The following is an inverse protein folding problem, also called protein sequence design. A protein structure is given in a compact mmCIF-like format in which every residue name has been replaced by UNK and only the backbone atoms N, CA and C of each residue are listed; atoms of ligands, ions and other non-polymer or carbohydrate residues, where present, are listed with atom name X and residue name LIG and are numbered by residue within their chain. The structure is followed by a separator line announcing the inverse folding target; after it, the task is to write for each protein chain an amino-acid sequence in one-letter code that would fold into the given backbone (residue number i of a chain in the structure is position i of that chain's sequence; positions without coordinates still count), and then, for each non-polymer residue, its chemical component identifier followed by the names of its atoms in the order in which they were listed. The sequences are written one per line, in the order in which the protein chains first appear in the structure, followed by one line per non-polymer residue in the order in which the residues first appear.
data_IF_306796106985
#
_entry.id   IF_306796106985
#
_cell.length_a   1.000
_cell.length_b   1.000
_cell.length_c   1.000
_cell.angle_alpha   90.00
_cell.angle_beta   90.00
_cell.angle_gamma   90.00
#
_symmetry.space_group_name_H-M   'P 1'
#
loop_
_entity.id
_entity.type
_entity.pdbx_description
1 polymer ?
#
# COMPACT_ATOMS: atom_id res chain seq x y z
N UNK A 1 -11.08 14.00 4.39
CA UNK A 1 -12.31 13.80 3.06
C UNK A 1 -12.38 14.63 3.59
N UNK A 2 -13.33 15.87 4.05
CA UNK A 2 -14.30 16.98 3.10
C UNK A 2 -13.33 18.00 2.84
N UNK A 3 -12.04 18.45 3.32
CA UNK A 3 -10.95 18.82 3.17
C UNK A 3 -10.20 18.78 1.73
N UNK A 4 -9.79 17.77 1.46
CA UNK A 4 -9.73 17.01 0.27
C UNK A 4 -10.19 16.98 -1.08
N UNK A 5 -11.75 16.87 -0.73
CA UNK A 5 -12.66 17.04 -1.60
C UNK A 5 -12.77 18.68 -2.10
N UNK A 6 -13.05 19.18 -0.98
CA UNK A 6 -13.57 20.72 -1.31
C UNK A 6 -12.52 21.65 -1.80
N UNK A 7 -10.70 21.57 -0.94
CA UNK A 7 -9.81 22.48 -1.58
C UNK A 7 -9.26 22.27 -3.37
N UNK A 8 -9.83 21.54 -4.07
CA UNK A 8 -9.57 21.14 -5.63
C UNK A 8 -10.34 22.45 -6.04
N UNK A 9 -11.49 22.62 -5.57
CA UNK A 9 -12.70 23.46 -6.40
C UNK A 9 -12.37 24.49 -6.15
N UNK A 10 -11.99 24.63 -5.20
CA UNK A 10 -11.11 26.30 -4.40
C UNK A 10 -9.91 27.19 -5.14
N UNK A 11 -8.78 26.10 -5.35
CA UNK A 11 -8.17 26.32 -6.14
C UNK A 11 -8.24 26.64 -7.55
N UNK A 12 -9.13 25.22 -8.64
CA UNK A 12 -9.83 25.93 -9.37
C UNK A 12 -10.24 27.51 -9.58
N UNK A 13 -10.66 27.63 -8.99
CA UNK A 13 -11.37 29.26 -8.55
C UNK A 13 -10.31 29.83 -8.97
N UNK A 14 -9.20 29.81 -8.01
CA UNK A 14 -8.22 30.62 -7.58
C UNK A 14 -7.23 31.00 -8.89
N UNK A 15 -6.77 29.65 -9.68
CA UNK A 15 -6.52 29.59 -10.67
C UNK A 15 -7.42 30.47 -12.17
N UNK A 16 -8.87 30.29 -12.13
CA UNK A 16 -9.73 31.13 -12.68
C UNK A 16 -9.53 32.55 -12.52
N UNK A 17 -9.35 33.30 -11.46
CA UNK A 17 -9.15 34.40 -10.79
C UNK A 17 -8.02 34.85 -11.23
N UNK A 18 -7.30 34.62 -12.16
CA UNK A 18 -5.49 34.42 -12.56
C UNK A 18 -5.86 35.91 -13.59
N UNK A 19 -6.76 35.33 -13.78
CA UNK A 19 -7.07 35.97 -15.61
C UNK A 19 -7.54 37.78 -14.82
N UNK A 20 -7.25 38.47 -14.67
CA UNK A 20 -7.30 39.90 -14.14
C UNK A 20 -7.38 40.90 -15.35
N UNK A 21 -8.30 41.39 -15.79
CA UNK A 21 -8.22 43.18 -16.48
C UNK A 21 -7.65 43.98 -16.23
N UNK A 22 -6.66 45.04 -16.91
CA UNK A 22 -5.68 46.09 -16.75
C UNK A 22 -5.40 46.27 -15.39
N UNK A 23 -5.63 47.20 -14.92
CA UNK A 23 -5.15 47.50 -13.46
C UNK A 23 -5.85 46.86 -11.86
N UNK A 24 -7.08 46.56 -12.14
CA UNK A 24 -7.98 45.85 -11.42
C UNK A 24 -9.27 45.36 -12.01
N UNK A 25 -9.11 44.07 -12.28
CA UNK A 25 -9.97 43.56 -13.05
C UNK A 25 -11.65 43.49 -11.90
N UNK A 26 -12.29 43.61 -12.45
CA UNK A 26 -13.99 42.86 -12.09
C UNK A 26 -14.30 41.87 -12.33
N UNK A 27 -14.97 40.86 -11.02
CA UNK A 27 -15.10 39.83 -11.00
C UNK A 27 -14.22 38.76 -10.41
N UNK A 28 -12.62 38.87 -10.84
CA UNK A 28 -11.97 37.92 -10.65
C UNK A 28 -11.18 37.83 -9.48
N UNK A 29 -11.09 39.22 -9.37
CA UNK A 29 -10.16 40.04 -7.38
C UNK A 29 -11.22 39.79 -6.05
N UNK A 30 -12.84 40.06 -6.85
CA UNK A 30 -13.62 39.20 -5.59
C UNK A 30 -14.10 38.26 -5.57
N UNK A 31 -13.41 37.29 -6.16
CA UNK A 31 -13.97 36.19 -6.13
C UNK A 31 -12.84 35.32 -5.26
N UNK A 32 -11.65 35.84 -5.28
CA UNK A 32 -10.80 35.54 -4.54
C UNK A 32 -10.82 35.64 -3.08
N UNK A 33 -11.40 36.99 -2.72
CA UNK A 33 -12.08 37.12 -1.28
C UNK A 33 -12.21 35.89 -0.24
N UNK A 34 -13.22 35.35 -0.61
CA UNK A 34 -13.83 34.55 0.46
C UNK A 34 -13.09 32.74 0.16
N UNK A 35 -12.52 32.74 -1.49
CA UNK A 35 -12.28 31.48 -1.83
C UNK A 35 -10.79 31.28 -1.28
N UNK A 36 -9.78 32.01 -1.07
CA UNK A 36 -8.58 32.14 -0.79
C UNK A 36 -8.63 31.90 0.91
N UNK A 37 -9.12 32.44 1.75
CA UNK A 37 -9.71 32.03 3.34
C UNK A 37 -10.41 30.99 3.23
N UNK A 38 -11.19 30.44 2.68
CA UNK A 38 -11.77 29.10 2.75
C UNK A 38 -10.46 28.12 2.49
N UNK A 39 -10.10 28.40 1.18
CA UNK A 39 -8.77 27.72 0.70
C UNK A 39 -7.58 26.98 2.49
N UNK A 40 -7.51 27.88 2.82
CA UNK A 40 -6.30 27.97 4.02
C UNK A 40 -6.83 27.23 5.03
N UNK A 41 -8.43 27.51 5.56
CA UNK A 41 -9.46 26.73 6.58
C UNK A 41 -9.58 25.78 6.32
N UNK A 42 -9.54 25.20 5.10
CA UNK A 42 -9.72 23.84 4.62
C UNK A 42 -8.84 23.12 5.06
N UNK A 43 -7.54 23.62 4.44
CA UNK A 43 -6.51 22.96 4.41
C UNK A 43 -5.23 22.65 5.47
N UNK A 44 -6.03 24.06 6.72
CA UNK A 44 -5.34 24.06 8.32
C UNK A 44 -5.96 22.63 8.68
N UNK A 45 -7.78 22.76 8.60
CA UNK A 45 -8.59 21.60 9.21
C UNK A 45 -8.12 20.17 8.61
N UNK A 46 -7.59 19.71 7.48
CA UNK A 46 -7.62 18.79 7.10
C UNK A 46 -5.92 18.28 7.44
N UNK A 47 -5.16 19.20 7.69
CA UNK A 47 -3.62 19.22 8.30
C UNK A 47 -3.74 18.51 9.80
N UNK A 48 -4.20 20.07 10.60
CA UNK A 48 -5.37 18.98 12.11
C UNK A 48 -5.66 17.74 12.03
N UNK A 49 -6.58 17.11 11.12
CA UNK A 49 -7.29 16.02 11.19
C UNK A 49 -6.33 15.18 11.09
N UNK A 50 -5.35 15.33 10.41
CA UNK A 50 -4.09 14.07 9.77
C UNK A 50 -3.42 13.64 10.97
N UNK A 51 -3.07 15.22 11.56
CA UNK A 51 -2.30 14.95 12.85
C UNK A 51 -3.00 14.25 13.94
N UNK A 52 -4.47 14.73 14.52
CA UNK A 52 -4.72 13.79 15.54
C UNK A 52 -4.75 12.38 15.16
N UNK A 53 -4.77 12.15 14.36
CA UNK A 53 -5.74 10.72 13.76
C UNK A 53 -4.30 9.52 14.03
N UNK A 54 -2.87 10.03 13.28
CA UNK A 54 -1.52 9.82 12.97
C UNK A 54 -0.99 9.78 15.01
N UNK A 55 -1.51 10.91 15.86
CA UNK A 55 -1.21 10.74 17.04
C UNK A 55 -2.30 9.99 18.14
N UNK A 56 -3.20 9.80 17.59
CA UNK A 56 -4.19 8.46 17.89
C UNK A 56 -4.23 7.15 17.29
N UNK A 57 -3.36 7.01 16.26
CA UNK A 57 -3.45 5.60 15.45
C UNK A 57 -2.87 4.65 16.91
N UNK A 58 -3.51 3.46 16.46
CA UNK A 58 -3.67 1.82 17.00
C UNK A 58 -3.74 1.01 16.10
N UNK A 59 -2.42 0.25 15.95
CA UNK A 59 -2.53 -1.20 15.48
C UNK A 59 -2.52 -2.17 15.52
N UNK A 60 -3.40 -3.15 15.31
CA UNK A 60 -3.82 -4.38 15.70
C UNK A 60 -3.19 -5.06 14.44
N UNK A 61 -2.08 -5.63 15.13
CA UNK A 61 -0.95 -6.42 14.13
C UNK A 61 -1.49 -8.29 14.08
N UNK A 62 -2.38 -8.72 15.17
CA UNK A 62 -2.93 -9.84 15.18
C UNK A 62 -4.34 -9.79 14.06
N UNK A 63 -4.87 -8.89 13.99
CA UNK A 63 -5.66 -8.54 12.92
C UNK A 63 -5.75 -8.38 11.72
N UNK A 64 -4.14 -7.67 11.66
CA UNK A 64 -3.58 -7.60 10.32
C UNK A 64 -2.78 -9.02 9.76
N UNK A 65 -2.54 -10.03 10.77
CA UNK A 65 -2.17 -11.37 10.40
C UNK A 65 -3.33 -11.88 9.62
N UNK A 66 -4.49 -11.95 10.78
CA UNK A 66 -6.01 -12.78 10.68
C UNK A 66 -6.51 -12.33 9.40
N UNK A 67 -6.37 -11.37 8.56
CA UNK A 67 -6.51 -10.66 7.46
C UNK A 67 -5.62 -11.38 6.25
N UNK A 68 -4.62 -11.80 6.47
CA UNK A 68 -3.66 -12.08 5.56
C UNK A 68 -3.70 -13.73 5.16
N UNK A 69 -3.58 -14.31 6.66
CA UNK A 69 -4.00 -15.72 6.86
C UNK A 69 -5.42 -15.75 6.09
N UNK A 70 -6.44 -15.14 6.27
CA UNK A 70 -7.71 -16.08 5.60
C UNK A 70 -8.14 -16.08 4.34
N UNK A 71 -6.53 -15.63 3.34
CA UNK A 71 -6.87 -16.20 1.87
C UNK A 71 -6.10 -18.08 1.86
N UNK A 72 -5.98 -18.15 3.05
CA UNK A 72 -5.15 -19.04 3.04
C UNK A 72 -4.09 -19.84 2.37
N UNK A 73 -3.21 -18.75 2.25
CA UNK A 73 -1.96 -18.39 1.81
C UNK A 73 -1.73 -18.27 0.17
N UNK A 74 -2.96 -17.91 -0.40
CA UNK A 74 -3.30 -17.95 -1.66
C UNK A 74 -2.70 -16.55 -2.42
N UNK A 75 -2.55 -15.42 -1.49
CA UNK A 75 -2.27 -14.24 -1.77
C UNK A 75 -0.53 -14.43 -1.84
N UNK A 76 0.32 -15.07 -1.19
CA UNK A 76 1.70 -15.13 -1.13
C UNK A 76 1.71 -16.55 -2.55
N UNK A 77 1.26 -16.92 -3.43
CA UNK A 77 1.41 -18.26 -4.50
C UNK A 77 2.45 -17.38 -5.33
N UNK A 78 2.81 -16.12 -5.19
CA UNK A 78 4.19 -15.91 -6.23
C UNK A 78 5.00 -16.13 -5.71
N UNK A 79 5.69 -15.94 -4.52
CA UNK A 79 6.61 -16.20 -3.86
C UNK A 79 6.69 -18.12 -3.92
N UNK A 80 6.07 -19.09 -4.23
CA UNK A 80 6.10 -20.48 -4.64
C UNK A 80 6.33 -20.17 -5.84
N UNK A 81 5.99 -19.50 -6.78
CA UNK A 81 6.03 -19.88 -8.30
C UNK A 81 7.42 -18.91 -8.68
N UNK A 82 7.83 -17.86 -8.23
CA UNK A 82 9.21 -17.68 -8.49
C UNK A 82 10.32 -18.60 -8.15
N UNK A 83 10.62 -19.19 -6.41
CA UNK A 83 11.11 -20.44 -6.45
C UNK A 83 11.13 -21.76 -7.17
N UNK A 84 10.28 -21.98 -7.61
CA UNK A 84 9.46 -22.73 -8.42
C UNK A 84 10.40 -22.57 -9.69
N UNK A 85 10.23 -21.46 -10.39
CA UNK A 85 10.48 -21.32 -11.93
C UNK A 85 12.51 -21.03 -12.51
N UNK A 86 13.33 -21.45 -10.60
CA UNK A 86 14.35 -21.57 -11.10
C UNK A 86 14.53 -23.03 -11.66
N UNK A 87 13.60 -23.72 -11.42
CA UNK A 87 13.77 -24.96 -11.39
C UNK A 87 13.09 -25.88 -12.72
N UNK A 88 11.92 -25.21 -13.25
CA UNK A 88 11.01 -26.08 -13.86
C UNK A 88 10.47 -24.87 -14.94
N UNK A 89 10.89 -23.65 -14.88
CA UNK A 89 10.80 -22.31 -15.59
C UNK A 89 9.86 -21.69 -15.56
N UNK A 90 9.81 -20.30 -15.63
CA UNK A 90 8.76 -19.66 -15.30
C UNK A 90 7.07 -20.06 -15.81
N UNK A 91 6.73 -20.31 -16.70
CA UNK A 91 6.05 -20.52 -17.41
C UNK A 91 5.47 -21.81 -16.62
N UNK A 92 5.81 -22.87 -16.43
CA UNK A 92 6.03 -24.35 -15.85
C UNK A 92 5.51 -24.00 -14.29
N UNK A 93 6.10 -23.43 -13.72
CA UNK A 93 6.29 -22.89 -12.37
C UNK A 93 4.71 -22.22 -12.18
N UNK A 94 4.36 -21.25 -13.03
CA UNK A 94 3.35 -20.54 -12.71
C UNK A 94 2.14 -21.30 -12.82
N UNK A 95 2.10 -22.28 -14.03
CA UNK A 95 0.73 -23.43 -14.24
C UNK A 95 0.50 -23.96 -13.31
N UNK A 96 2.00 -24.65 -12.30
CA UNK A 96 1.97 -25.75 -11.67
C UNK A 96 0.77 -25.12 -10.37
N UNK A 97 1.53 -23.91 -9.85
CA UNK A 97 0.85 -22.71 -8.51
C UNK A 97 -0.28 -22.20 -8.63
N UNK A 98 -1.10 -22.15 -9.91
CA UNK A 98 -2.20 -21.29 -10.33
C UNK A 98 -3.02 -23.16 -10.11
N UNK A 99 -2.79 -23.95 -10.71
CA UNK A 99 -3.80 -25.75 -10.70
C UNK A 99 -3.40 -25.76 -9.40
N UNK A 100 -2.59 -25.58 -7.97
CA UNK A 100 -2.59 -25.78 -7.09
C UNK A 100 -3.80 -24.35 -5.76
N UNK A 101 -3.87 -23.31 -6.43
CA UNK A 101 -4.45 -22.27 -6.10
C UNK A 101 -6.01 -22.71 -6.24
N UNK A 102 -6.53 -22.95 -7.69
CA UNK A 102 -7.51 -23.18 -7.89
C UNK A 102 -7.85 -24.83 -6.99
N UNK A 103 -7.20 -25.53 -6.77
CA UNK A 103 -7.51 -26.55 -5.93
C UNK A 103 -7.82 -26.38 -4.48
N UNK A 104 -7.03 -25.56 -4.18
CA UNK A 104 -7.09 -24.73 -2.40
C UNK A 104 -8.48 -24.41 -2.39
N UNK A 105 -8.90 -24.08 -3.36
CA UNK A 105 -10.06 -22.87 -3.24
C UNK A 105 -11.30 -23.50 -3.57
N UNK A 106 -11.03 -24.50 -4.44
CA UNK A 106 -12.53 -25.92 -4.69
C UNK A 106 -12.43 -26.61 -3.04
N UNK A 107 -11.48 -27.37 -2.88
CA UNK A 107 -11.44 -27.67 -1.14
C UNK A 107 -11.53 -26.73 0.12
N UNK A 108 -11.36 -26.11 0.04
CA UNK A 108 -11.54 -24.94 1.08
C UNK A 108 -9.81 -25.20 2.12
N UNK A 109 -9.34 -25.85 1.50
CA UNK A 109 -7.97 -25.91 2.40
C UNK A 109 -6.37 -24.88 2.48
N UNK A 110 -5.66 -24.90 2.80
CA UNK A 110 -4.97 -23.99 3.10
C UNK A 110 -4.01 -24.64 1.58
N UNK A 111 -3.28 -23.52 0.95
CA UNK A 111 -2.76 -23.20 -0.36
C UNK A 111 -1.17 -24.67 -0.13
N UNK A 112 -0.63 -24.09 1.36
CA UNK A 112 0.39 -25.21 1.50
C UNK A 112 0.35 -26.56 1.76
N UNK A 113 -0.89 -27.10 2.23
CA UNK A 113 -1.10 -28.54 2.53
C UNK A 113 -1.15 -28.92 0.81
N UNK A 114 -1.83 -28.62 0.24
CA UNK A 114 -2.52 -28.54 -1.22
C UNK A 114 -0.58 -28.95 -2.02
N UNK A 115 -0.07 -27.72 -1.67
CA UNK A 115 1.48 -27.82 -2.33
C UNK A 115 2.18 -28.85 -1.82
N UNK A 116 2.14 -29.38 -0.55
CA UNK A 116 2.69 -30.26 0.25
C UNK A 116 2.06 -31.65 -0.59
N UNK A 117 1.53 -31.98 -1.19
CA UNK A 117 0.20 -33.21 -1.74
C UNK A 117 1.00 -33.67 -2.81
N UNK A 118 1.40 -32.40 -3.98
CA UNK A 118 2.21 -32.03 -4.96
C UNK A 118 3.68 -32.51 -5.52
N UNK A 119 3.72 -33.84 -6.42
CA UNK A 119 5.18 -34.63 -6.05
C UNK A 119 5.83 -32.83 -7.14
N UNK A 120 5.50 -32.93 -8.07
CA UNK A 120 6.08 -32.12 -8.78
C UNK A 120 6.98 -30.74 -7.80
N UNK A 121 6.14 -30.22 -6.97
CA UNK A 121 6.13 -29.10 -5.91
C UNK A 121 7.37 -29.69 -5.00
N UNK A 122 6.86 -30.98 -4.26
CA UNK A 122 7.87 -31.51 -3.17
C UNK A 122 8.85 -31.74 -3.98
N UNK A 123 9.20 -32.19 -5.05
CA UNK A 123 10.56 -32.59 -5.55
C UNK A 123 11.34 -31.35 -5.94
N UNK A 124 10.88 -30.30 -5.71
CA UNK A 124 11.94 -28.91 -5.67
C UNK A 124 12.00 -28.18 -4.55
N UNK A 125 10.98 -28.35 -3.70
CA UNK A 125 10.81 -27.73 -2.43
C UNK A 125 10.02 -28.24 -0.81
N UNK A 126 10.86 -28.59 -0.03
CA UNK A 126 10.21 -29.01 0.88
C UNK A 126 9.14 -28.04 1.30
N UNK A 127 8.99 -28.85 2.48
CA UNK A 127 7.99 -28.60 3.56
C UNK A 127 7.81 -27.18 4.00
N UNK A 128 9.19 -27.06 4.99
CA UNK A 128 9.50 -25.55 5.51
C UNK A 128 10.07 -24.60 4.73
N UNK A 129 10.17 -24.62 3.35
CA UNK A 129 10.32 -23.84 2.21
C UNK A 129 9.02 -23.26 1.83
N UNK A 130 8.24 -23.88 1.53
CA UNK A 130 6.94 -24.15 1.38
C UNK A 130 6.29 -23.02 2.20
N UNK A 131 6.41 -23.22 4.20
CA UNK A 131 6.01 -22.52 4.70
C UNK A 131 6.82 -21.37 4.81
N UNK A 132 7.95 -21.09 4.52
CA UNK A 132 8.62 -20.23 4.29
C UNK A 132 8.16 -19.12 3.60
N UNK A 133 7.63 -19.77 2.13
CA UNK A 133 7.49 -18.70 1.21
C UNK A 133 6.33 -18.13 1.31
N UNK A 134 5.39 -19.07 1.97
CA UNK A 134 4.22 -18.51 2.24
C UNK A 134 3.73 -17.75 3.68
N UNK A 135 5.08 -17.67 4.03
CA UNK A 135 5.37 -16.60 5.67
C UNK A 135 4.75 -14.91 5.11
N UNK A 136 3.79 -14.18 5.28
CA UNK A 136 3.94 -12.67 5.23
C UNK A 136 5.37 -11.83 5.42
N UNK A 137 5.91 -12.22 6.27
CA UNK A 137 7.05 -11.87 6.83
C UNK A 137 8.34 -12.18 5.69
N UNK A 138 8.69 -13.15 4.99
CA UNK A 138 9.58 -13.53 3.86
C UNK A 138 9.24 -12.87 2.93
N UNK A 139 8.14 -12.15 2.18
CA UNK A 139 7.35 -11.34 1.12
C UNK A 139 7.14 -10.22 1.47
N UNK A 140 8.11 -9.14 1.95
CA UNK A 140 8.32 -7.97 2.23
C UNK A 140 8.92 -7.02 1.37
N UNK A 141 9.70 -8.09 0.29
CA UNK A 141 10.07 -7.06 -0.73
C UNK A 141 11.33 -6.01 0.00
N UNK A 142 11.16 -5.01 -0.65
CA UNK A 142 12.01 -4.11 -0.63
C UNK A 142 11.38 -3.11 0.59
N UNK A 143 10.83 -3.23 1.12
CA UNK A 143 9.75 -2.39 2.03
C UNK A 143 10.39 -1.59 2.94
N UNK A 144 11.62 -2.51 3.75
CA UNK A 144 12.71 -1.77 5.18
C UNK A 144 12.93 -0.60 3.91
N UNK A 145 13.62 -1.03 2.63
CA UNK A 145 14.85 0.27 1.86
C UNK A 145 13.63 1.19 1.85
N UNK A 146 12.27 1.12 1.41
CA UNK A 146 11.89 2.42 1.44
C UNK A 146 11.41 3.35 2.42
N UNK A 147 11.43 2.25 3.79
CA UNK A 147 11.27 3.05 5.24
C UNK A 147 12.57 3.91 5.99
N UNK A 148 13.69 3.01 5.24
CA UNK A 148 15.17 3.71 5.86
C UNK A 148 15.29 4.93 4.55
N UNK A 149 14.86 4.50 3.37
CA UNK A 149 15.04 6.09 2.71
C UNK A 149 14.58 7.13 2.94
N UNK A 150 13.09 7.09 3.39
CA UNK A 150 11.93 7.98 4.15
C UNK A 150 13.09 8.48 5.13
N UNK A 151 13.24 7.34 6.03
CA UNK A 151 13.88 8.05 7.52
C UNK A 151 15.05 8.49 7.39
N UNK A 152 16.16 8.08 5.99
CA UNK A 152 17.51 8.77 6.44
C UNK A 152 17.19 10.38 6.05
N UNK A 153 15.93 11.10 5.05
CA UNK A 153 16.09 12.03 4.53
C UNK A 153 15.75 13.25 5.49
N UNK A 154 15.13 12.40 6.91
CA UNK A 154 14.18 13.34 7.83
C UNK A 154 15.06 13.49 8.55
N UNK A 155 16.26 12.62 9.14
CA UNK A 155 17.14 12.11 10.26
C UNK A 155 18.58 13.16 9.53
N UNK A 156 18.59 13.78 8.14
CA UNK A 156 19.82 14.89 7.99
C UNK A 156 19.33 16.11 8.90
N UNK A 157 18.58 16.58 9.43
CA UNK A 157 18.14 17.86 9.84
C UNK A 157 17.30 17.66 11.31
N UNK A 158 17.62 16.54 12.55
CA UNK A 158 17.66 16.67 13.33
C UNK A 158 17.85 15.24 14.76
N UNK A 159 18.88 14.75 14.58
CA UNK A 159 19.35 13.82 15.79
C UNK A 159 20.93 14.28 16.01
N UNK A 160 21.41 15.51 16.72
CA UNK A 160 22.19 15.51 16.95
C UNK A 160 21.80 15.51 18.92
N UNK A 161 22.30 14.29 19.40
CA UNK A 161 22.43 14.46 21.05
C UNK A 161 21.30 14.85 21.68
N UNK A 162 20.59 14.21 22.39
CA UNK A 162 20.39 14.21 24.06
C UNK A 162 20.03 12.41 24.73
#
# INVERSE_FOLDING_TARGET
LAAALRAPGLVATMLGAMVQEHERGLGGWQAEWDTLPDLVLVSAGGARAVADALESLSVDTERMRANLDASGGTLLAESVAMALAESLGTREAHACVAAACRHAASERRPLADVLNDDPVVTRHLDRAEIARRLSPDHYLGVAHAFIERVLSRLGGTGHADA
#
